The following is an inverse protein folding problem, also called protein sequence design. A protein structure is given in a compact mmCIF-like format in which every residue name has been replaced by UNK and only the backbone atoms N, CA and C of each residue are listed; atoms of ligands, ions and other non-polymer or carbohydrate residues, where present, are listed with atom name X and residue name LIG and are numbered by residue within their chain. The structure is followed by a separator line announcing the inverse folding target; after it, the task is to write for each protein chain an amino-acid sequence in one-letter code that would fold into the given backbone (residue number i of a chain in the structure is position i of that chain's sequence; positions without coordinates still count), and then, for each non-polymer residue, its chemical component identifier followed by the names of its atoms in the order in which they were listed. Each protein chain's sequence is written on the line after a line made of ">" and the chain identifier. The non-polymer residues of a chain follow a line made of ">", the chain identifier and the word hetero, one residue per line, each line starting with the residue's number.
data_IF_296395526661
#
_entry.id   IF_296395526661
#
_cell.length_a   1.000
_cell.length_b   1.000
_cell.length_c   1.000
_cell.angle_alpha   90.00
_cell.angle_beta   90.00
_cell.angle_gamma   90.00
#
_symmetry.space_group_name_H-M   'P 1'
#
loop_
_entity.id
_entity.type
_entity.pdbx_description
1 polymer ?
#
# COMPACT_ATOMS: atom_id res chain seq x y z
N UNK A 1 17.03 3.32 10.02
CA UNK A 1 17.72 1.92 9.72
C UNK A 1 17.96 2.26 7.96
N UNK A 2 17.34 2.31 7.83
CA UNK A 2 17.67 2.99 5.82
C UNK A 2 18.77 3.82 5.67
N UNK A 3 18.52 5.20 5.96
CA UNK A 3 19.31 6.44 6.16
C UNK A 3 20.20 6.10 6.39
N UNK A 4 20.86 5.23 7.53
CA UNK A 4 21.54 4.35 8.42
C UNK A 4 22.62 4.11 7.46
N UNK A 5 22.13 2.99 6.18
CA UNK A 5 22.87 2.34 5.45
C UNK A 5 23.36 3.33 4.09
N UNK A 6 22.70 3.93 3.91
CA UNK A 6 22.79 4.76 2.58
C UNK A 6 23.82 6.20 3.05
N UNK A 7 23.73 6.73 4.56
CA UNK A 7 24.87 7.36 4.77
C UNK A 7 26.34 6.46 5.16
N UNK A 8 26.83 5.04 5.90
CA UNK A 8 27.25 4.54 5.76
C UNK A 8 28.16 4.13 4.35
N UNK A 9 27.12 3.53 3.25
CA UNK A 9 27.60 3.80 1.30
C UNK A 9 27.81 4.93 0.95
N UNK A 10 27.56 5.95 1.39
CA UNK A 10 28.47 7.24 1.02
C UNK A 10 29.14 7.61 1.39
N UNK A 11 29.57 7.25 2.83
CA UNK A 11 31.28 7.63 3.70
C UNK A 11 32.23 6.31 3.09
N UNK A 12 31.72 5.36 2.37
CA UNK A 12 32.75 4.54 1.82
C UNK A 12 32.74 4.65 0.64
N UNK A 13 32.37 5.75 -0.30
CA UNK A 13 32.97 6.75 -1.56
C UNK A 13 31.30 6.18 -2.42
N UNK A 14 30.65 5.39 -1.92
CA UNK A 14 29.20 5.58 -2.64
C UNK A 14 28.88 6.79 -3.47
N UNK A 15 28.86 7.14 -4.71
CA UNK A 15 28.63 8.68 -5.08
C UNK A 15 27.05 8.50 -5.53
N UNK A 16 26.30 7.29 -5.40
CA UNK A 16 25.02 6.81 -5.86
C UNK A 16 23.72 6.80 -4.45
N UNK A 17 24.65 6.85 -3.45
CA UNK A 17 24.37 6.41 -2.74
C UNK A 17 23.05 7.61 -1.93
N UNK A 18 21.91 7.22 -2.71
CA UNK A 18 20.72 8.73 -2.35
C UNK A 18 19.65 8.19 -1.45
N UNK A 19 19.62 9.04 -0.29
CA UNK A 19 17.72 8.91 0.45
C UNK A 19 16.63 8.43 -0.69
N UNK A 20 15.74 8.14 -1.18
CA UNK A 20 14.84 8.05 -1.37
C UNK A 20 13.34 7.89 -0.74
N UNK A 21 12.90 8.71 -0.05
CA UNK A 21 11.89 8.99 0.88
C UNK A 21 10.35 8.51 0.64
N UNK A 22 10.27 7.96 -1.40
CA UNK A 22 8.90 7.79 -1.75
C UNK A 22 8.21 6.60 -1.55
N UNK A 23 9.22 5.81 -1.33
CA UNK A 23 8.83 4.49 -1.07
C UNK A 23 8.76 4.18 0.26
N UNK A 24 8.67 5.60 1.52
CA UNK A 24 9.20 4.99 3.05
C UNK A 24 7.81 5.03 3.69
N UNK A 25 7.61 3.65 4.30
CA UNK A 25 6.38 3.55 4.44
C UNK A 25 6.49 4.48 6.25
N UNK A 26 4.84 5.10 6.40
CA UNK A 26 4.81 5.95 7.73
C UNK A 26 3.89 5.70 8.37
N UNK A 27 4.07 5.00 9.61
CA UNK A 27 3.03 4.07 10.55
C UNK A 27 2.71 5.18 11.88
N UNK A 28 1.17 5.24 12.17
CA UNK A 28 0.87 4.90 13.93
C UNK A 28 0.15 4.75 14.06
N UNK A 29 0.85 3.95 15.63
CA UNK A 29 -0.10 3.04 16.47
C UNK A 29 -1.14 3.49 17.27
N UNK A 30 -2.04 4.07 16.11
CA UNK A 30 -3.32 4.14 17.21
C UNK A 30 -4.38 3.33 17.41
N UNK A 31 -5.41 3.02 17.59
CA UNK A 31 -6.68 1.77 17.55
C UNK A 31 -7.89 2.33 16.58
N UNK A 32 -7.63 2.09 15.52
CA UNK A 32 -6.98 1.54 14.32
C UNK A 32 -5.62 2.11 14.06
N UNK A 33 -4.85 1.10 13.67
CA UNK A 33 -3.99 1.24 13.00
C UNK A 33 -4.10 2.73 12.39
N UNK A 34 -3.05 3.16 11.97
CA UNK A 34 -3.10 4.20 10.42
C UNK A 34 -1.30 3.76 9.81
N UNK A 35 -1.59 3.15 7.98
CA UNK A 35 0.13 3.21 7.40
C UNK A 35 -0.30 3.61 6.21
N UNK A 36 0.80 4.06 5.89
CA UNK A 36 0.65 5.23 4.25
C UNK A 36 2.34 4.70 3.43
N UNK A 37 1.83 4.85 2.55
CA UNK A 37 3.10 4.58 1.59
C UNK A 37 3.22 5.60 -0.16
N UNK A 38 4.29 6.26 -0.01
CA UNK A 38 3.62 7.02 -1.36
C UNK A 38 2.71 7.99 -1.42
N UNK A 39 2.36 8.70 -3.03
CA UNK A 39 1.36 9.84 -2.51
C UNK A 39 -0.01 9.07 -2.53
N UNK A 40 -0.54 10.19 -1.81
CA UNK A 40 -1.93 10.23 -1.80
C UNK A 40 -2.77 10.59 -3.12
N UNK A 41 -3.47 10.44 -3.44
CA UNK A 41 -4.86 10.89 -4.58
C UNK A 41 -4.55 12.66 -4.55
N UNK A 42 -4.69 12.94 -3.93
CA UNK A 42 -4.45 14.46 -3.97
C UNK A 42 -3.12 14.62 -3.98
N UNK A 43 -1.93 14.56 -3.41
CA UNK A 43 -0.86 14.55 -3.97
C UNK A 43 -0.72 14.38 -5.23
N UNK A 44 -1.00 13.06 -5.73
CA UNK A 44 -0.43 12.60 -7.13
C UNK A 44 -1.54 13.24 -8.10
N UNK A 45 -2.41 14.29 -8.35
CA UNK A 45 -3.32 14.99 -8.76
C UNK A 45 -2.23 16.23 -9.21
N UNK A 46 -1.48 16.94 -7.80
CA UNK A 46 -1.20 17.85 -7.76
C UNK A 46 0.21 17.97 -8.50
N UNK A 47 0.73 16.48 -8.48
CA UNK A 47 1.71 16.43 -9.10
C UNK A 47 1.78 16.46 -11.08
N UNK A 48 0.30 16.18 -11.27
CA UNK A 48 -0.23 15.87 -12.66
C UNK A 48 -0.40 14.71 -13.11
N UNK A 49 -0.75 13.36 -12.23
CA UNK A 49 -0.77 12.28 -12.25
C UNK A 49 -2.78 12.26 -12.74
N UNK A 50 -2.91 11.46 -13.66
CA UNK A 50 -4.07 11.09 -13.50
C UNK A 50 -4.24 9.93 -13.22
N UNK A 51 -4.53 10.00 -11.90
CA UNK A 51 -4.87 8.39 -10.75
C UNK A 51 -6.08 7.95 -10.63
N UNK A 52 -6.36 6.91 -10.49
CA UNK A 52 -7.68 5.62 -10.33
C UNK A 52 -7.36 4.84 -8.93
N UNK A 53 -8.27 5.13 -8.14
CA UNK A 53 -8.26 4.32 -6.20
C UNK A 53 -9.08 3.14 -6.69
N UNK A 54 -8.77 2.55 -5.83
CA UNK A 54 -9.47 0.85 -5.19
C UNK A 54 -9.35 1.36 -3.87
N UNK A 55 -10.79 1.36 -2.83
CA UNK A 55 -10.53 1.53 -1.42
C UNK A 55 -11.82 -0.34 -1.10
N UNK A 56 -11.25 -1.06 -0.45
CA UNK A 56 -12.06 -1.94 0.25
C UNK A 56 -12.02 -1.87 1.86
N UNK A 57 -13.27 -2.05 2.30
CA UNK A 57 -13.60 -2.08 3.92
C UNK A 57 -13.26 -3.19 4.89
N UNK A 58 -12.47 -3.48 5.77
CA UNK A 58 -12.36 -4.15 6.85
C UNK A 58 -13.54 -4.87 6.92
N UNK A 59 -14.80 -4.08 7.05
CA UNK A 59 -16.22 -4.61 7.19
C UNK A 59 -16.44 -6.00 6.63
N UNK A 60 -15.91 -5.98 5.18
CA UNK A 60 -16.28 -7.19 4.44
C UNK A 60 -14.99 -8.20 4.57
N UNK A 61 -14.48 -8.17 5.57
CA UNK A 61 -13.05 -8.98 5.07
C UNK A 61 -13.27 -10.08 6.59
N UNK A 62 -13.38 -11.76 5.77
CA UNK A 62 -13.84 -12.34 6.86
C UNK A 62 -13.16 -12.70 8.43
N UNK A 63 -11.53 -12.58 7.89
CA UNK A 63 -10.88 -12.64 9.19
C UNK A 63 -11.14 -11.06 9.92
N UNK A 64 -10.54 -10.04 9.67
CA UNK A 64 -11.45 -8.97 10.74
C UNK A 64 -12.48 -9.32 11.24
N UNK A 65 -13.53 -9.57 10.84
CA UNK A 65 -14.88 -10.33 11.36
C UNK A 65 -14.48 -11.01 12.55
N UNK A 66 -13.89 -11.95 12.06
CA UNK A 66 -13.80 -12.96 13.09
C UNK A 66 -12.55 -13.08 14.39
N UNK A 67 -12.10 -11.60 14.68
CA UNK A 67 -11.35 -11.09 15.38
C UNK A 67 -11.62 -9.82 16.01
N UNK A 68 -13.03 -9.31 15.46
CA UNK A 68 -13.95 -8.75 15.96
C UNK A 68 -13.54 -7.22 15.73
N UNK A 69 -12.26 -6.97 14.48
CA UNK A 69 -11.80 -5.68 14.30
C UNK A 69 -12.04 -5.79 13.02
N UNK A 70 -13.21 -5.15 12.33
CA UNK A 70 -13.75 -4.73 11.35
C UNK A 70 -13.87 -3.33 10.42
N UNK A 71 -13.32 -2.15 11.84
CA UNK A 71 -13.19 -0.73 11.41
C UNK A 71 -12.18 -0.25 10.24
N UNK A 72 -12.14 -0.08 9.31
CA UNK A 72 -11.26 0.54 8.90
C UNK A 72 -11.34 0.44 7.00
N UNK A 73 -10.28 0.37 6.23
CA UNK A 73 -10.44 0.52 4.77
C UNK A 73 -8.53 0.21 4.70
N UNK A 74 -8.20 -0.46 3.30
CA UNK A 74 -7.51 -0.34 2.36
C UNK A 74 -7.37 0.32 1.08
N UNK A 75 -6.87 1.73 0.90
CA UNK A 75 -6.68 2.14 -0.40
C UNK A 75 -5.71 2.39 -1.28
N UNK A 76 -5.57 1.99 -2.75
CA UNK A 76 -4.69 2.12 -3.63
C UNK A 76 -4.39 3.14 -4.09
N UNK A 77 -3.57 4.06 -4.94
CA UNK A 77 -3.28 4.68 -5.43
C UNK A 77 -2.84 4.35 -6.87
N UNK A 78 -3.67 4.43 -7.89
CA UNK A 78 -2.29 3.75 -9.17
C UNK A 78 -2.99 4.97 -10.57
N UNK A 79 -1.90 5.14 -10.94
CA UNK A 79 -1.97 5.82 -12.40
C UNK A 79 -2.78 5.44 -13.35
N UNK A 80 -3.34 5.70 -14.15
CA UNK A 80 -5.11 5.31 -14.95
C UNK A 80 -4.10 4.57 -16.18
N UNK A 81 -3.46 5.24 -16.58
CA UNK A 81 -3.02 4.31 -18.01
C UNK A 81 -2.25 2.57 -17.51
N UNK A 82 -1.63 2.92 -16.72
CA UNK A 82 -0.27 1.94 -16.87
C UNK A 82 -0.84 1.03 -15.60
N UNK A 83 -1.44 1.23 -14.72
CA UNK A 83 -2.32 0.98 -13.41
C UNK A 83 -1.19 0.82 -12.15
N UNK A 84 0.18 1.54 -12.31
CA UNK A 84 0.89 1.52 -11.78
C UNK A 84 0.79 2.12 -10.37
N UNK A 85 1.33 1.24 -9.22
CA UNK A 85 0.83 1.53 -7.63
C UNK A 85 1.85 2.32 -7.88
N UNK A 86 1.57 3.77 -7.23
CA UNK A 86 2.23 4.78 -6.44
C UNK A 86 2.18 5.38 -5.18
N UNK A 87 0.83 5.17 -4.60
CA UNK A 87 0.85 4.98 -3.25
C UNK A 87 -0.60 4.41 -2.68
N UNK A 88 -0.32 3.73 -0.86
CA UNK A 88 -1.15 3.69 -0.77
C UNK A 88 -1.91 3.72 0.88
N UNK A 89 -2.72 3.81 1.39
CA UNK A 89 -3.25 4.05 2.91
C UNK A 89 -4.11 2.92 3.37
N UNK A 90 -3.67 2.77 4.78
CA UNK A 90 -4.49 1.56 5.55
C UNK A 90 -4.54 1.85 6.54
N UNK A 91 -6.03 2.03 7.33
CA UNK A 91 -6.41 2.47 8.54
C UNK A 91 -6.88 1.07 9.15
N UNK A 92 -6.77 0.30 10.02
CA UNK A 92 -7.26 -0.67 10.37
C UNK A 92 -5.89 -2.20 11.09
N UNK A 93 -6.92 -3.01 11.48
CA UNK A 93 -6.01 -3.91 12.26
C UNK A 93 -4.84 -4.32 11.52
N UNK A 94 -3.58 -4.23 12.08
CA UNK A 94 -2.29 -5.35 11.22
C UNK A 94 -2.00 -3.86 10.05
N UNK A 95 -2.04 -2.75 10.19
CA UNK A 95 -1.52 -1.38 9.31
C UNK A 95 -0.48 -1.66 8.73
N UNK A 96 0.42 -1.82 10.43
CA UNK A 96 1.73 -1.63 10.11
C UNK A 96 2.48 -2.66 9.72
N UNK A 97 1.82 -3.77 9.03
CA UNK A 97 2.03 -5.11 8.82
C UNK A 97 1.95 -5.28 7.74
N UNK A 98 0.67 -4.87 6.93
CA UNK A 98 -0.02 -4.88 6.04
C UNK A 98 0.44 -4.19 4.65
N UNK A 99 1.09 -3.03 5.28
CA UNK A 99 1.75 -1.64 4.23
C UNK A 99 3.18 -2.43 3.86
N UNK A 100 3.61 -3.32 3.84
CA UNK A 100 4.70 -3.98 3.92
C UNK A 100 4.87 -4.08 2.31
N UNK A 101 3.76 -5.17 1.74
CA UNK A 101 3.81 -5.47 0.75
C UNK A 101 3.28 -3.90 -0.10
N UNK A 102 2.29 -3.09 0.00
CA UNK A 102 2.14 -1.96 -0.81
C UNK A 102 3.39 -1.20 -0.61
N UNK A 103 4.08 -0.73 0.45
CA UNK A 103 5.33 -0.23 -0.09
C UNK A 103 6.92 -1.02 -1.25
N UNK A 104 6.46 -2.52 -0.84
CA UNK A 104 7.22 -3.13 -2.22
C UNK A 104 6.31 -3.02 -3.48
N UNK A 105 5.71 -2.63 -3.89
CA UNK A 105 4.67 -2.98 -5.11
C UNK A 105 5.60 -1.25 -5.38
N UNK A 106 5.01 0.40 -4.42
CA UNK A 106 5.24 0.92 -5.16
C UNK A 106 6.95 1.31 -4.93
N UNK A 107 7.88 0.66 -4.54
CA UNK A 107 9.54 0.68 -4.45
C UNK A 107 10.23 0.02 -5.99
N UNK A 108 8.92 -1.01 -6.21
CA UNK A 108 9.19 -1.89 -7.59
C UNK A 108 8.70 -1.26 -8.96
N UNK A 109 7.93 -0.25 -8.43
CA UNK A 109 6.69 0.21 -9.56
C UNK A 109 6.02 -0.75 -10.02
N UNK A 110 5.34 -1.84 -9.20
CA UNK A 110 4.94 -2.67 -9.35
C UNK A 110 3.13 -2.56 -9.89
N UNK A 111 2.36 -2.97 -10.89
CA UNK A 111 0.71 -2.62 -10.81
C UNK A 111 -0.32 -3.14 -9.96
N UNK A 112 -1.48 -2.55 -10.50
CA UNK A 112 -2.51 -3.25 -9.64
C UNK A 112 -2.93 -4.91 -9.88
N UNK A 113 -2.69 -4.89 -11.33
CA UNK A 113 -2.28 -6.30 -11.99
C UNK A 113 -1.45 -7.52 -11.01
N UNK A 114 -0.55 -6.84 -10.88
CA UNK A 114 1.00 -7.96 -10.17
C UNK A 114 0.28 -8.42 -8.70
N UNK A 115 -0.40 -7.11 -7.79
CA UNK A 115 -1.06 -7.43 -6.86
C UNK A 115 -2.29 -8.26 -6.74
N UNK A 116 -3.28 -8.02 -7.50
CA UNK A 116 -4.63 -8.98 -8.29
C UNK A 116 -3.80 -10.31 -8.33
N UNK A 117 -3.05 -10.60 -9.08
CA UNK A 117 -2.28 -12.01 -9.62
C UNK A 117 -1.45 -12.44 -8.05
N UNK A 118 -1.42 -11.84 -7.22
CA UNK A 118 -0.60 -12.29 -5.74
C UNK A 118 -1.45 -12.98 -4.92
N UNK A 119 -1.29 -14.64 -4.58
CA UNK A 119 -1.74 -15.67 -4.29
C UNK A 119 -1.54 -15.14 -2.32
N UNK A 120 -3.02 -14.89 -2.27
CA UNK A 120 -3.26 -14.43 -0.23
C UNK A 120 -3.45 -15.89 0.24
N UNK A 121 -3.16 -15.41 1.70
CA UNK A 121 -3.70 -17.21 2.34
C UNK A 121 -5.33 -16.56 2.36
N UNK A 122 -5.89 -17.83 2.67
CA UNK A 122 -7.52 -17.60 3.03
C UNK A 122 -7.57 -18.03 4.68
N UNK A 123 -8.48 -17.42 5.30
CA UNK A 123 -8.75 -16.12 5.73
C UNK A 123 -7.34 -15.66 6.38
N UNK A 124 -7.36 -14.48 5.58
CA UNK A 124 -6.02 -13.52 6.00
C UNK A 124 -6.38 -12.05 5.69
N UNK A 125 -6.01 -11.28 7.01
CA UNK A 125 -6.32 -9.92 6.45
C UNK A 125 -5.51 -9.49 5.06
N UNK A 126 -4.73 -9.79 4.65
CA UNK A 126 -3.83 -9.46 3.60
C UNK A 126 -5.19 -9.39 2.51
N UNK A 127 -6.02 -10.26 2.07
CA UNK A 127 -6.99 -10.20 1.06
C UNK A 127 -7.77 -8.70 1.09
N UNK A 128 -7.71 -7.70 2.33
CA UNK A 128 -8.16 -6.79 2.01
C UNK A 128 -7.11 -5.96 0.68
N UNK A 129 -6.39 -6.24 0.25
CA UNK A 129 -5.28 -5.04 -0.65
C UNK A 129 -5.42 -5.71 -1.53
N UNK A 130 -5.75 -7.46 -1.91
CA UNK A 130 -6.29 -7.73 -3.34
C UNK A 130 -7.36 -7.16 -3.52
N UNK A 131 -8.58 -7.31 -2.72
CA UNK A 131 -10.19 -6.94 -3.09
C UNK A 131 -9.90 -5.27 -3.20
N UNK A 132 -9.05 -4.32 -2.55
CA UNK A 132 -9.04 -3.18 -3.13
C UNK A 132 -8.12 -2.91 -4.26
N UNK A 133 -7.32 -3.83 -5.11
CA UNK A 133 -6.60 -3.94 -6.22
C UNK A 133 -7.88 -3.86 -7.33
N UNK A 134 -8.58 -5.36 -6.84
CA UNK A 134 -9.45 -5.64 -7.86
C UNK A 134 -10.81 -4.68 -8.06
N UNK A 135 -10.99 -4.05 -6.80
CA UNK A 135 -11.89 -2.96 -7.54
C UNK A 135 -11.57 -2.17 -8.37
N UNK A 136 -10.00 -1.99 -9.01
CA UNK A 136 -9.56 -1.04 -9.43
C UNK A 136 -9.70 -1.31 -11.27
N UNK A 137 -9.49 -3.10 -10.91
CA UNK A 137 -9.77 -4.12 -12.41
C UNK A 137 -11.15 -3.98 -12.43
N UNK A 138 -12.27 -3.80 -11.61
CA UNK A 138 -13.54 -3.84 -12.11
C UNK A 138 -13.70 -5.30 -11.91
N UNK A 139 -13.03 -6.33 -10.84
CA UNK A 139 -12.81 -8.02 -10.54
C UNK A 139 -13.34 -8.19 -9.49
N UNK A 140 -13.41 -6.92 -8.63
CA UNK A 140 -14.21 -7.56 -7.27
C UNK A 140 -15.20 -8.05 -6.97
N UNK A 141 -14.88 -9.37 -6.11
CA UNK A 141 -15.88 -10.16 -5.95
C UNK A 141 -16.97 -10.08 -4.42
N UNK A 142 -16.81 -9.41 -3.70
CA UNK A 142 -16.99 -8.81 -2.37
C UNK A 142 -17.34 -7.46 -2.16
N UNK A 143 -17.39 -6.49 -3.18
CA UNK A 143 -17.41 -4.94 -3.18
C UNK A 143 -18.78 -4.57 -2.92
#
# INVERSE_FOLDING_TARGET
>A
MYEAKIAAEALNGDKAAIVDYFAIPTVCFTTPEIALVGYTKAQAQEKGYEVVTGQYSFGHNGRSLSISQSKGFVRIVAIKNTNKIIGAAIVGPGASDLIAELALAVEQGLTVDDISLTIHGHPSLNEVVVEAADIILKKAIHS
#
